data_IF_641441248426
#
_entry.id   IF_641441248426
#
_cell.length_a   1.000
_cell.length_b   1.000
_cell.length_c   1.000
_cell.angle_alpha   90.00
_cell.angle_beta   90.00
_cell.angle_gamma   90.00
#
_symmetry.space_group_name_H-M   'P 1'
#
loop_
_entity.id
_entity.type
_entity.pdbx_description
1 polymer ?
#
# COMPACT_ATOMS: atom_id res chain seq x y z
N UNK A 1 36.59 41.25 16.41
CA UNK A 1 37.09 40.16 18.20
C UNK A 1 35.24 39.57 18.32
N UNK A 2 35.20 38.50 18.06
CA UNK A 2 34.34 37.58 18.71
C UNK A 2 33.57 37.75 19.97
N UNK A 3 32.25 37.47 20.44
CA UNK A 3 31.16 36.45 20.28
C UNK A 3 29.95 36.79 20.38
N UNK A 4 28.74 36.23 19.57
CA UNK A 4 27.94 35.63 20.17
C UNK A 4 28.27 35.04 21.82
N UNK A 5 27.10 34.58 22.29
CA UNK A 5 26.35 33.34 23.26
C UNK A 5 25.41 33.76 24.89
N UNK A 6 24.66 32.98 25.04
CA UNK A 6 23.82 32.09 24.78
C UNK A 6 22.55 31.58 25.67
N UNK A 7 21.20 31.58 25.48
CA UNK A 7 20.42 30.43 26.41
C UNK A 7 20.25 30.32 27.53
N UNK A 8 18.78 30.66 28.62
CA UNK A 8 18.24 29.52 28.99
C UNK A 8 17.67 29.53 30.14
N UNK A 9 16.09 29.44 30.40
CA UNK A 9 15.63 28.10 31.51
C UNK A 9 14.05 28.68 32.09
N UNK A 10 13.51 27.26 32.58
CA UNK A 10 12.41 27.57 33.01
C UNK A 10 11.16 27.82 32.25
N UNK A 11 9.68 26.85 32.94
CA UNK A 11 9.68 26.00 33.71
C UNK A 11 8.35 25.14 32.92
N UNK A 12 8.05 23.89 33.40
CA UNK A 12 6.85 23.25 33.27
C UNK A 12 5.73 23.37 34.27
N UNK A 13 4.09 24.24 33.30
CA UNK A 13 2.76 24.20 33.47
C UNK A 13 1.95 23.60 32.44
N UNK A 14 1.57 22.31 32.87
CA UNK A 14 0.83 21.42 32.13
C UNK A 14 -0.99 22.01 32.65
N UNK A 15 -1.43 22.67 31.25
CA UNK A 15 -2.44 23.18 31.29
C UNK A 15 -3.84 23.01 30.34
N UNK A 16 -5.11 21.70 30.26
CA UNK A 16 -5.09 20.85 29.63
C UNK A 16 -6.35 22.06 28.71
N UNK A 17 -7.00 21.59 27.71
CA UNK A 17 -8.28 21.82 27.13
C UNK A 17 -8.68 23.34 26.09
N UNK A 18 -9.07 23.54 24.96
CA UNK A 18 -9.78 23.36 23.77
C UNK A 18 -9.70 23.50 22.24
N UNK A 19 -10.28 22.37 21.40
CA UNK A 19 -10.39 22.73 20.10
C UNK A 19 -10.65 24.28 19.82
N UNK A 20 -9.63 24.88 18.92
CA UNK A 20 -11.04 25.99 17.63
C UNK A 20 -10.38 24.92 16.56
N UNK A 21 -11.35 24.51 16.00
CA UNK A 21 -11.64 23.89 14.25
C UNK A 21 -11.08 24.94 13.07
N UNK A 22 -10.40 24.57 12.63
CA UNK A 22 -10.37 25.08 11.17
C UNK A 22 -11.76 25.12 10.45
N UNK A 23 -12.35 26.35 9.57
CA UNK A 23 -13.60 26.61 8.78
C UNK A 23 -12.68 26.48 7.56
N UNK A 24 -13.00 25.39 6.84
CA UNK A 24 -12.82 25.87 5.21
C UNK A 24 -14.09 26.75 4.72
N UNK A 25 -13.25 27.70 3.99
CA UNK A 25 -13.38 28.60 2.94
C UNK A 25 -13.18 28.18 1.64
N UNK A 26 -14.30 27.99 1.01
CA UNK A 26 -14.35 28.97 -0.12
C UNK A 26 -15.80 28.69 -1.30
N UNK A 27 -16.48 29.47 -1.34
CA UNK A 27 -17.18 29.81 -2.83
C UNK A 27 -17.97 28.90 -3.39
N UNK A 28 -19.49 29.36 -3.51
CA UNK A 28 -20.18 27.97 -3.82
C UNK A 28 -20.79 28.08 -5.61
N UNK A 29 -20.25 26.83 -6.21
CA UNK A 29 -20.88 26.56 -7.57
C UNK A 29 -20.66 25.37 -8.32
N UNK A 30 -21.58 24.95 -8.21
CA UNK A 30 -21.99 23.20 -8.58
C UNK A 30 -20.70 22.84 -9.45
N UNK A 31 -20.55 21.48 -8.92
CA UNK A 31 -20.75 19.99 -9.09
C UNK A 31 -20.41 19.42 -8.00
N UNK A 32 -21.10 18.70 -7.40
CA UNK A 32 -21.41 17.30 -6.46
C UNK A 32 -20.91 16.26 -7.14
N UNK A 33 -19.49 16.00 -6.62
CA UNK A 33 -19.31 14.57 -6.08
C UNK A 33 -19.14 14.63 -4.30
N UNK A 34 -20.36 14.38 -4.33
CA UNK A 34 -20.58 13.50 -2.96
C UNK A 34 -20.45 12.27 -3.32
N UNK A 35 -19.37 11.19 -3.99
CA UNK A 35 -19.73 9.55 -3.55
C UNK A 35 -19.68 9.44 -1.67
N UNK A 36 -20.86 9.94 -1.35
CA UNK A 36 -21.25 9.28 -0.37
C UNK A 36 -22.04 7.80 -0.98
N UNK A 37 -21.42 7.24 -1.58
CA UNK A 37 -21.92 5.83 -2.00
C UNK A 37 -21.86 4.71 -1.43
N UNK A 38 -23.01 4.97 -0.57
CA UNK A 38 -22.61 3.62 0.49
C UNK A 38 -23.03 2.30 -0.93
N UNK A 39 -21.75 1.70 -0.82
CA UNK A 39 -21.11 0.62 -1.27
C UNK A 39 -19.97 -0.07 -0.83
N UNK A 40 -20.63 -1.16 0.11
CA UNK A 40 -19.67 -2.62 0.39
C UNK A 40 -18.59 -2.23 0.23
N UNK A 41 -17.67 -2.43 1.26
CA UNK A 41 -16.23 -3.07 1.65
C UNK A 41 -15.25 -2.59 -0.35
N UNK A 42 -15.41 -1.17 0.01
CA UNK A 42 -14.11 -0.65 -1.16
C UNK A 42 -13.07 -2.10 -0.32
N UNK A 43 -12.04 -2.58 -1.31
CA UNK A 43 -10.93 -3.43 -1.57
C UNK A 43 -9.83 -2.58 -1.05
N UNK A 44 -9.84 -1.58 0.17
CA UNK A 44 -8.63 -0.72 0.30
C UNK A 44 -7.40 -0.55 -0.49
N UNK A 45 -7.84 -1.03 -1.84
CA UNK A 45 -6.39 -0.64 -2.97
C UNK A 45 -6.98 0.42 -3.57
N UNK A 46 -6.39 1.65 -2.99
CA UNK A 46 -6.22 2.86 -3.08
C UNK A 46 -5.10 3.16 -2.81
N UNK A 47 -4.45 3.88 -4.39
CA UNK A 47 -3.39 4.38 -4.35
C UNK A 47 -2.46 5.48 -3.63
N UNK A 48 -1.73 5.48 -2.87
CA UNK A 48 -1.05 6.74 -2.16
C UNK A 48 -0.56 7.50 -2.58
N UNK A 49 -0.15 8.81 -2.47
CA UNK A 49 1.14 9.79 -3.34
C UNK A 49 2.22 9.21 -3.21
N UNK A 50 2.95 8.83 -4.44
CA UNK A 50 4.10 8.32 -4.33
C UNK A 50 4.20 6.42 -4.49
N UNK A 51 2.67 6.28 -4.59
CA UNK A 51 2.97 4.69 -3.70
C UNK A 51 1.83 4.01 -4.83
N UNK A 52 2.48 3.09 -5.62
CA UNK A 52 1.36 2.13 -6.32
C UNK A 52 1.11 0.89 -5.44
N UNK A 53 -0.16 0.47 -4.95
CA UNK A 53 -1.03 -0.43 -3.55
C UNK A 53 -1.16 -1.78 -5.11
N UNK A 54 -0.31 -2.72 -4.32
CA UNK A 54 -0.66 -4.12 -5.37
C UNK A 54 -1.96 -4.36 -4.07
N UNK A 55 -2.89 -5.24 -4.60
CA UNK A 55 -3.96 -5.86 -3.91
C UNK A 55 -4.27 -7.50 -3.73
N UNK A 56 -4.57 -7.94 -2.92
CA UNK A 56 -5.02 -9.61 -2.84
C UNK A 56 -6.07 -9.78 -3.12
N UNK A 57 -7.25 -10.35 -3.34
CA UNK A 57 -8.46 -10.58 -3.38
C UNK A 57 -7.90 -12.35 -2.85
N UNK A 58 -8.07 -13.10 -1.29
CA UNK A 58 -7.86 -14.50 -1.64
C UNK A 58 -8.78 -15.22 -0.70
N UNK A 59 -9.15 -16.67 -0.74
CA UNK A 59 -10.09 -17.24 0.12
C UNK A 59 -8.61 -18.05 0.80
N UNK A 60 -7.43 -18.22 0.15
CA UNK A 60 -6.67 -19.31 0.56
C UNK A 60 -5.25 -18.55 0.91
N UNK A 61 -4.68 -18.65 2.26
CA UNK A 61 -3.48 -17.97 2.72
C UNK A 61 -2.35 -18.17 1.53
N UNK A 62 -1.92 -17.14 1.33
CA UNK A 62 -0.87 -17.06 0.59
C UNK A 62 0.57 -17.35 1.03
N UNK A 63 1.32 -18.44 0.49
CA UNK A 63 2.45 -18.80 0.98
C UNK A 63 4.09 -18.22 0.33
N UNK A 64 3.48 -17.73 -0.91
CA UNK A 64 4.67 -17.05 -1.68
C UNK A 64 3.84 -16.24 -3.08
N UNK A 65 4.52 -15.68 -3.65
CA UNK A 65 4.30 -14.71 -4.54
C UNK A 65 5.44 -14.43 -5.53
N UNK A 66 5.13 -14.11 -6.65
CA UNK A 66 5.96 -13.12 -7.90
C UNK A 66 4.68 -13.04 -9.03
N UNK A 67 5.32 -11.31 -9.70
CA UNK A 67 4.65 -11.13 -10.53
C UNK A 67 5.55 -10.16 -11.40
N UNK A 68 5.33 -10.04 -12.55
CA UNK A 68 5.81 -8.57 -13.61
C UNK A 68 5.19 -7.44 -13.69
N UNK A 69 5.98 -6.29 -13.64
CA UNK A 69 5.20 -4.68 -13.85
C UNK A 69 5.87 -4.83 -15.16
N UNK A 70 4.30 -3.95 -15.45
CA UNK A 70 4.72 -2.93 -17.03
C UNK A 70 4.04 -1.98 -17.00
N UNK A 71 4.98 -1.38 -18.03
CA UNK A 71 4.53 0.23 -18.01
C UNK A 71 5.28 0.99 -16.85
N UNK A 72 5.63 0.81 -15.40
CA UNK A 72 6.32 1.72 -14.78
C UNK A 72 7.71 0.66 -14.55
N UNK A 73 8.85 1.58 -13.93
CA UNK A 73 9.86 0.62 -13.27
C UNK A 73 9.87 0.80 -11.72
N UNK A 74 9.74 -0.27 -11.22
CA UNK A 74 9.99 -0.23 -8.95
C UNK A 74 11.36 0.16 -8.60
N UNK A 75 10.85 0.87 -7.91
CA UNK A 75 11.95 1.06 -7.30
C UNK A 75 12.49 0.57 -5.71
N UNK A 76 11.35 0.27 -5.33
CA UNK A 76 11.09 -0.65 -4.09
C UNK A 76 10.08 -0.92 -3.48
N UNK A 77 9.84 -1.98 -2.95
CA UNK A 77 8.23 -2.67 -2.75
C UNK A 77 8.66 -3.02 -1.21
N UNK A 78 7.83 -2.96 -0.14
CA UNK A 78 7.44 -2.85 1.41
C UNK A 78 5.93 -2.48 1.83
N UNK A 79 5.69 -3.21 3.18
CA UNK A 79 4.47 -3.08 3.53
C UNK A 79 3.52 -3.91 3.41
N UNK A 80 2.65 -3.48 3.79
CA UNK A 80 1.00 -4.87 3.33
C UNK A 80 1.23 -5.43 4.15
N UNK A 81 0.21 -6.53 3.54
CA UNK A 81 0.35 -8.02 4.35
C UNK A 81 1.40 -8.80 4.41
N UNK A 82 2.31 -8.49 3.27
CA UNK A 82 3.65 -9.13 3.30
C UNK A 82 4.53 -8.71 4.62
N UNK A 83 4.88 -7.40 4.89
CA UNK A 83 5.73 -7.20 6.06
C UNK A 83 4.75 -7.22 7.52
N UNK A 84 3.85 -7.30 7.77
CA UNK A 84 2.99 -8.05 8.55
C UNK A 84 3.42 -9.44 8.76
N UNK A 85 3.13 -10.57 7.90
CA UNK A 85 3.76 -11.86 8.04
C UNK A 85 5.23 -12.41 7.82
N UNK A 86 5.86 -11.04 8.13
CA UNK A 86 7.37 -11.43 7.76
C UNK A 86 7.52 -11.83 6.50
N UNK A 87 7.17 -11.76 5.25
CA UNK A 87 7.54 -11.46 4.17
C UNK A 87 8.90 -10.71 3.76
N UNK A 88 9.98 -11.91 3.22
CA UNK A 88 10.87 -10.93 2.16
C UNK A 88 10.38 -10.88 0.82
N UNK A 89 10.63 -9.29 0.60
CA UNK A 89 10.50 -9.29 -0.63
C UNK A 89 11.19 -8.86 -1.42
N UNK A 90 11.39 -9.04 -2.72
CA UNK A 90 12.55 -8.90 -3.33
C UNK A 90 11.95 -8.26 -4.94
N UNK A 91 12.78 -7.15 -5.11
CA UNK A 91 12.31 -6.68 -6.45
C UNK A 91 13.43 -6.11 -7.60
N UNK A 92 12.90 -6.17 -8.85
CA UNK A 92 13.84 -5.82 -10.24
C UNK A 92 12.59 -4.63 -10.67
N UNK A 93 13.46 -4.06 -11.28
CA UNK A 93 12.57 -3.19 -12.00
C UNK A 93 11.24 -3.45 -12.61
N UNK A 94 11.21 -4.57 -13.03
CA UNK A 94 9.51 -5.31 -13.85
C UNK A 94 9.26 -6.55 -12.94
N UNK A 95 9.78 -6.69 -11.94
CA UNK A 95 9.41 -7.62 -11.21
C UNK A 95 9.15 -7.52 -10.03
N UNK A 96 8.60 -8.45 -9.13
CA UNK A 96 8.47 -8.55 -7.98
C UNK A 96 8.46 -9.63 -7.44
N UNK A 97 8.97 -9.98 -6.11
CA UNK A 97 8.64 -11.99 -6.04
C UNK A 97 8.73 -11.28 -4.22
N UNK A 98 7.83 -12.23 -3.88
CA UNK A 98 7.83 -12.02 -2.04
C UNK A 98 7.31 -13.50 -1.21
N UNK A 99 8.11 -13.74 -0.33
CA UNK A 99 8.56 -15.52 0.33
C UNK A 99 8.94 -15.25 1.58
N UNK A 100 8.55 -15.66 2.35
CA UNK A 100 8.59 -16.33 4.07
C UNK A 100 9.92 -17.28 3.87
N UNK A 101 11.23 -16.89 4.86
CA UNK A 101 11.79 -17.88 5.02
C UNK A 101 11.52 -18.88 6.62
N UNK A 102 10.47 -18.32 7.10
CA UNK A 102 9.81 -18.90 8.41
C UNK A 102 8.91 -19.87 8.43
N UNK A 103 8.58 -20.10 6.74
CA UNK A 103 7.39 -20.80 6.40
C UNK A 103 6.10 -20.12 6.71
N UNK A 104 6.12 -18.73 6.67
CA UNK A 104 4.78 -17.93 7.50
C UNK A 104 3.97 -17.88 6.08
N UNK A 105 2.56 -17.39 6.29
CA UNK A 105 1.91 -17.57 5.30
C UNK A 105 1.09 -15.98 5.26
N UNK A 106 1.04 -15.51 4.68
CA UNK A 106 -0.70 -14.56 4.35
C UNK A 106 -1.45 -14.58 4.81
N UNK A 107 -2.27 -14.21 5.19
CA UNK A 107 -4.06 -14.55 5.85
C UNK A 107 -4.49 -14.78 5.04
N UNK A 108 -5.68 -15.15 4.56
CA UNK A 108 -6.94 -15.53 3.66
C UNK A 108 -7.41 -13.86 4.02
N UNK A 109 -8.37 -13.26 2.74
CA UNK A 109 -9.00 -12.11 2.85
C UNK A 109 -8.32 -11.15 2.25
N UNK A 110 -8.83 -9.70 2.02
CA UNK A 110 -8.60 -8.64 1.07
C UNK A 110 -7.96 -7.71 1.49
N UNK A 111 -7.04 -7.28 1.21
CA UNK A 111 -6.14 -6.21 1.61
C UNK A 111 -4.72 -5.62 0.53
N UNK A 112 -4.43 -4.96 0.87
CA UNK A 112 -2.78 -4.51 0.50
C UNK A 112 -1.83 -5.68 0.70
N UNK A 113 -1.54 -5.96 -0.22
CA UNK A 113 -0.66 -7.13 -0.41
C UNK A 113 0.84 -6.73 0.13
N UNK A 114 1.39 -5.58 -0.77
CA UNK A 114 2.56 -4.83 -0.99
C UNK A 114 2.05 -3.30 -1.21
N UNK A 115 3.12 -2.39 -1.04
CA UNK A 115 3.22 -1.02 -1.31
C UNK A 115 4.30 -1.11 -2.37
N UNK A 116 4.30 -0.23 -3.56
CA UNK A 116 5.61 -0.18 -4.61
C UNK A 116 5.52 1.07 -4.84
N UNK A 117 7.44 1.69 -4.50
CA UNK A 117 7.67 2.93 -4.77
C UNK A 117 7.92 2.45 -6.17
N UNK A 118 7.57 3.81 -7.08
CA UNK A 118 7.83 3.54 -8.74
C UNK A 118 8.56 5.03 -9.50
N UNK A 119 8.95 4.91 -10.30
CA UNK A 119 9.13 5.27 -11.59
C UNK A 119 7.96 5.31 -13.11
N UNK A 120 7.34 6.45 -13.50
CA UNK A 120 7.22 6.30 -14.61
C UNK A 120 5.34 6.81 -14.48
N UNK A 121 4.24 6.59 -15.26
CA UNK A 121 2.97 7.06 -15.45
C UNK A 121 2.46 6.43 -14.67
N UNK A 122 1.68 5.87 -13.77
CA UNK A 122 0.78 5.10 -13.20
C UNK A 122 -0.36 4.67 -14.03
N UNK A 123 -0.95 5.79 -14.93
CA UNK A 123 -1.76 4.86 -15.99
C UNK A 123 -1.68 3.98 -17.18
N UNK A 124 -0.13 3.77 -16.85
CA UNK A 124 0.05 2.54 -17.73
C UNK A 124 0.67 1.76 -17.05
N UNK A 125 0.41 1.54 -15.78
CA UNK A 125 1.07 0.67 -14.84
C UNK A 125 0.08 -0.52 -14.68
N UNK A 126 0.60 -1.76 -15.23
CA UNK A 126 0.05 -3.15 -15.24
C UNK A 126 0.72 -4.44 -14.57
N UNK A 127 0.06 -5.46 -14.15
CA UNK A 127 0.53 -6.63 -13.42
C UNK A 127 0.32 -7.53 -14.34
N UNK A 128 1.45 -8.70 -14.34
CA UNK A 128 1.24 -9.41 -15.75
C UNK A 128 2.12 -10.57 -14.94
N UNK A 129 1.84 -11.92 -15.50
CA UNK A 129 2.24 -13.20 -15.11
C UNK A 129 2.18 -13.48 -13.63
N UNK A 130 1.38 -13.28 -13.14
CA UNK A 130 0.86 -13.71 -11.50
C UNK A 130 1.23 -15.19 -11.61
N UNK A 131 2.33 -15.84 -10.38
CA UNK A 131 2.50 -16.83 -10.05
C UNK A 131 2.42 -16.45 -8.37
N UNK A 132 1.39 -17.40 -7.76
CA UNK A 132 1.24 -17.15 -6.37
C UNK A 132 0.82 -18.83 -5.83
N UNK A 133 1.47 -19.13 -4.54
CA UNK A 133 1.31 -20.12 -4.41
C UNK A 133 0.37 -20.19 -2.61
N UNK A 134 -0.17 -21.18 -2.27
CA UNK A 134 -0.54 -21.64 -0.76
C UNK A 134 0.67 -21.54 0.35
N UNK A 135 0.39 -21.71 1.45
CA UNK A 135 1.36 -22.00 2.41
C UNK A 135 1.76 -23.63 2.65
N UNK A 136 1.35 -24.03 1.50
CA UNK A 136 1.71 -25.74 1.19
C UNK A 136 3.22 -25.90 -0.11
N UNK A 137 2.67 -24.57 -0.42
CA UNK A 137 3.58 -24.46 -2.27
C UNK A 137 2.66 -25.21 -3.72
N UNK A 138 1.47 -25.35 -3.06
CA UNK A 138 0.92 -25.30 -4.29
C UNK A 138 -0.15 -24.01 -5.48
N UNK A 139 0.15 -24.17 -6.50
CA UNK A 139 -0.43 -23.09 -7.13
C UNK A 139 -1.79 -22.64 -6.74
N UNK A 140 -1.84 -21.36 -6.73
CA UNK A 140 -3.41 -20.61 -6.59
C UNK A 140 -3.37 -20.18 -8.11
N UNK A 141 -4.61 -20.22 -8.53
CA UNK A 141 -5.07 -19.88 -9.81
C UNK A 141 -5.69 -18.57 -9.68
N UNK A 142 -5.14 -17.73 -9.91
CA UNK A 142 -5.46 -16.07 -10.30
C UNK A 142 -5.69 -15.66 -11.51
N UNK A 143 -6.54 -14.27 -11.14
CA UNK A 143 -6.32 -13.13 -12.47
C UNK A 143 -6.04 -12.03 -11.83
N UNK A 144 -5.88 -11.05 -13.17
CA UNK A 144 -5.46 -9.46 -12.80
C UNK A 144 -6.16 -8.72 -12.70
N UNK A 145 -7.25 -7.99 -11.76
CA UNK A 145 -8.03 -7.20 -11.97
C UNK A 145 -7.82 -5.76 -12.08
N UNK A 146 -8.04 -5.01 -12.65
CA UNK A 146 -7.57 -3.33 -12.34
C UNK A 146 -6.42 -3.65 -12.48
N UNK A 147 -5.56 -3.78 -13.43
CA UNK A 147 -4.44 -3.61 -13.61
C UNK A 147 -3.70 -3.70 -11.92
N UNK A 148 -4.18 -4.01 -10.30
CA UNK A 148 -3.40 -4.29 -10.08
C UNK A 148 -3.92 -4.69 -8.80
N UNK A 149 -4.96 -5.27 -8.54
CA UNK A 149 -5.52 -6.59 -7.98
C UNK A 149 -5.39 -7.82 -8.35
N UNK A 150 -4.85 -8.25 -7.71
CA UNK A 150 -4.69 -9.83 -7.80
C UNK A 150 -5.53 -11.01 -6.79
N UNK A 151 -6.60 -11.26 -7.99
CA UNK A 151 -8.16 -12.34 -7.05
C UNK A 151 -7.71 -13.85 -7.80
N UNK A 152 -8.19 -14.57 -6.42
CA UNK A 152 -7.99 -16.00 -6.57
C UNK A 152 -9.46 -16.19 -7.36
N UNK A 153 -9.32 -17.22 -8.30
CA UNK A 153 -10.77 -17.87 -8.75
C UNK A 153 -11.35 -18.51 -8.23
#
# INVERSE_FOLDING_TARGET
>A
MFINRTASSYSFIFILVLLVGCKSNNNPTEIVDSSTDNVNEDLGCRDTEHFWNICYDSITPIGGFQFDVVGITIKAAMGGASEEAGFSVITSPNKILGFSFSGGSISAGNSVLVQTEYEGDIGMACLSNPIISDSYGDAIDVEIIDCQIIREK
#
